data_IF_359502963179
#
_entry.id   IF_359502963179
#
_cell.length_a   1.000
_cell.length_b   1.000
_cell.length_c   1.000
_cell.angle_alpha   90.00
_cell.angle_beta   90.00
_cell.angle_gamma   90.00
#
_symmetry.space_group_name_H-M   'P 1'
#
loop_
_entity.id
_entity.type
_entity.pdbx_description
1 polymer ?
#
# COMPACT_ATOMS: atom_id res chain seq x y z
N UNK A 1 -17.56 48.75 56.02
CA UNK A 1 -17.35 47.86 57.15
C UNK A 1 -18.70 47.79 57.47
N UNK A 2 -19.58 46.52 57.01
CA UNK A 2 -21.22 46.59 57.47
C UNK A 2 -22.23 45.68 56.50
N UNK A 3 -22.69 44.83 56.64
CA UNK A 3 -23.69 44.20 55.45
C UNK A 3 -25.47 44.55 56.30
N UNK A 4 -26.15 44.57 55.16
CA UNK A 4 -27.46 43.95 55.47
C UNK A 4 -28.31 44.10 54.01
N UNK A 5 -28.85 42.61 54.41
CA UNK A 5 -29.59 42.46 53.17
C UNK A 5 -31.66 42.06 53.26
N UNK A 6 -32.33 42.17 52.18
CA UNK A 6 -33.89 42.08 52.09
C UNK A 6 -34.40 42.37 51.30
N UNK A 7 -35.50 42.12 50.97
CA UNK A 7 -36.46 41.33 51.58
C UNK A 7 -37.83 40.73 50.85
N UNK A 8 -37.74 39.97 50.36
CA UNK A 8 -39.48 39.57 50.04
C UNK A 8 -39.86 40.27 48.59
N UNK A 9 -41.11 39.86 48.04
CA UNK A 9 -42.54 38.80 48.10
C UNK A 9 -42.96 38.12 46.82
N UNK A 10 -43.56 36.89 47.81
CA UNK A 10 -44.01 36.00 46.35
C UNK A 10 -45.30 36.82 45.63
N UNK A 11 -45.11 36.29 44.48
CA UNK A 11 -46.79 36.25 43.68
C UNK A 11 -46.96 34.69 42.87
N UNK A 12 -48.25 33.88 43.15
CA UNK A 12 -48.52 32.89 42.85
C UNK A 12 -49.78 33.00 41.88
N UNK A 13 -49.55 32.54 40.21
CA UNK A 13 -51.16 32.59 39.59
C UNK A 13 -51.39 31.16 38.33
N UNK A 14 -52.50 30.45 38.67
CA UNK A 14 -52.38 29.95 37.07
C UNK A 14 -53.34 30.51 36.28
N UNK A 15 -52.97 29.74 34.80
CA UNK A 15 -54.03 30.28 34.40
C UNK A 15 -53.78 28.91 32.92
N UNK A 16 -54.49 28.35 31.98
CA UNK A 16 -55.34 27.52 31.39
C UNK A 16 -54.67 27.54 29.45
N UNK A 17 -54.29 26.49 29.03
CA UNK A 17 -54.30 26.21 27.73
C UNK A 17 -54.20 24.76 27.43
N UNK A 18 -54.42 23.75 27.52
CA UNK A 18 -55.26 23.35 26.45
C UNK A 18 -54.53 22.26 25.11
N UNK A 19 -55.62 21.25 24.50
CA UNK A 19 -54.58 20.28 23.65
C UNK A 19 -54.46 20.35 22.48
N UNK A 20 -53.51 20.18 21.54
CA UNK A 20 -52.94 20.29 19.98
C UNK A 20 -52.74 18.40 19.93
N UNK A 21 -53.84 17.49 19.57
CA UNK A 21 -52.98 15.98 18.76
C UNK A 21 -53.26 16.58 17.19
N UNK A 22 -52.20 16.46 16.63
CA UNK A 22 -51.73 16.59 15.33
C UNK A 22 -51.75 14.97 14.87
N UNK A 23 -52.34 14.36 13.65
CA UNK A 23 -51.95 13.09 13.73
C UNK A 23 -51.18 12.76 12.67
N UNK A 24 -50.72 11.51 12.42
CA UNK A 24 -49.49 11.21 11.48
C UNK A 24 -50.30 10.54 10.45
N UNK A 25 -49.74 11.25 8.87
CA UNK A 25 -50.62 10.38 8.06
C UNK A 25 -49.72 9.81 7.34
N UNK A 26 -49.58 8.46 7.01
CA UNK A 26 -48.98 7.66 5.90
C UNK A 26 -49.03 8.16 4.61
N UNK A 27 -48.22 7.51 3.31
CA UNK A 27 -48.14 7.68 2.39
C UNK A 27 -48.14 6.58 1.50
N UNK A 28 -49.36 5.47 0.97
CA UNK A 28 -49.45 4.60 0.70
C UNK A 28 -49.04 4.54 -0.68
N UNK A 29 -49.10 2.97 -1.04
CA UNK A 29 -47.90 3.04 -2.64
C UNK A 29 -49.72 2.55 -3.93
N UNK A 30 -49.51 3.16 -4.94
CA UNK A 30 -50.37 2.32 -6.20
C UNK A 30 -50.06 3.34 -7.16
N UNK A 31 -49.76 2.96 -8.87
CA UNK A 31 -49.94 1.97 -9.82
C UNK A 31 -49.96 2.62 -10.92
N UNK A 32 -49.61 1.93 -11.97
CA UNK A 32 -49.69 0.58 -12.45
C UNK A 32 -49.28 0.20 -13.49
N UNK A 33 -48.92 -1.09 -13.64
CA UNK A 33 -48.42 -2.33 -14.82
C UNK A 33 -49.46 -2.13 -16.37
N UNK A 34 -49.20 -1.79 -17.33
CA UNK A 34 -49.52 -2.38 -18.69
C UNK A 34 -48.42 -2.61 -19.87
N UNK A 35 -48.21 -3.39 -21.06
CA UNK A 35 -47.41 -3.36 -21.95
C UNK A 35 -48.13 -3.12 -23.79
N UNK A 36 -47.79 -2.58 -24.76
CA UNK A 36 -48.10 -3.53 -26.16
C UNK A 36 -47.28 -2.72 -27.21
N UNK A 37 -46.51 -4.04 -27.97
CA UNK A 37 -46.35 -3.79 -29.04
C UNK A 37 -45.81 -2.70 -30.24
N UNK A 38 -44.71 -3.03 -31.10
CA UNK A 38 -44.49 -3.35 -32.22
C UNK A 38 -43.85 -1.97 -33.36
N UNK A 39 -42.62 -2.28 -34.30
CA UNK A 39 -42.92 -1.70 -35.41
C UNK A 39 -42.13 -0.84 -35.74
N UNK A 40 -40.67 -0.90 -35.97
CA UNK A 40 -39.55 -0.44 -37.07
C UNK A 40 -40.01 0.65 -38.44
N UNK A 41 -39.23 1.37 -38.80
CA UNK A 41 -38.42 1.39 -40.08
C UNK A 41 -37.80 2.25 -40.35
N UNK A 42 -36.78 2.19 -41.39
CA UNK A 42 -35.94 3.13 -42.01
C UNK A 42 -35.00 4.25 -42.03
N UNK A 43 -33.50 3.11 -42.20
CA UNK A 43 -32.10 3.70 -42.25
C UNK A 43 -32.27 4.81 -43.57
N UNK A 44 -30.96 5.63 -43.70
CA UNK A 44 -30.68 5.51 -44.75
C UNK A 44 -29.18 5.77 -44.91
N UNK A 45 -28.05 4.57 -45.32
CA UNK A 45 -27.07 4.56 -46.18
C UNK A 45 -25.21 5.45 -46.51
N UNK A 46 -24.78 4.95 -46.89
CA UNK A 46 -23.79 4.87 -47.44
C UNK A 46 -22.32 5.06 -46.67
N UNK A 47 -21.44 4.52 -46.33
CA UNK A 47 -19.87 4.13 -46.94
C UNK A 47 -18.91 5.53 -46.40
N UNK A 48 -18.26 5.35 -45.45
CA UNK A 48 -17.19 5.14 -46.33
C UNK A 48 -15.70 4.09 -45.47
N UNK A 49 -15.53 3.70 -46.84
CA UNK A 49 -13.74 2.46 -45.86
C UNK A 49 -12.55 3.65 -45.74
N UNK A 50 -12.36 3.65 -44.98
CA UNK A 50 -10.70 4.62 -44.53
C UNK A 50 -10.10 3.83 -43.45
N UNK A 51 -9.09 3.52 -43.24
CA UNK A 51 -7.89 3.08 -42.71
C UNK A 51 -7.86 3.50 -41.24
N UNK A 52 -8.15 2.82 -39.94
CA UNK A 52 -7.57 3.96 -38.72
C UNK A 52 -6.39 3.40 -38.86
N UNK A 53 -5.44 4.94 -38.74
CA UNK A 53 -4.20 5.14 -38.37
C UNK A 53 -3.53 4.82 -37.34
N UNK A 54 -2.72 4.21 -37.56
CA UNK A 54 -1.08 4.64 -35.90
C UNK A 54 -1.61 5.34 -35.11
N UNK A 55 -2.02 5.15 -33.88
CA UNK A 55 -2.53 5.57 -32.83
C UNK A 55 -1.08 5.66 -31.85
N UNK A 56 -0.30 6.38 -32.76
CA UNK A 56 0.97 6.34 -32.13
C UNK A 56 1.32 6.52 -30.07
N UNK A 57 0.89 5.94 -29.26
CA UNK A 57 0.71 6.84 -27.83
C UNK A 57 2.35 6.88 -27.39
N UNK A 58 2.88 7.88 -27.16
CA UNK A 58 3.91 8.02 -26.36
C UNK A 58 4.01 7.25 -25.12
N UNK A 59 4.69 6.21 -25.30
CA UNK A 59 5.37 5.47 -24.49
C UNK A 59 6.42 6.11 -23.71
N UNK A 60 6.55 6.61 -22.27
CA UNK A 60 7.35 6.79 -21.53
C UNK A 60 8.86 6.24 -21.78
N UNK A 61 10.09 6.91 -22.20
CA UNK A 61 11.36 6.43 -22.49
C UNK A 61 12.02 5.92 -21.76
N UNK A 62 11.86 4.50 -21.05
CA UNK A 62 13.19 3.69 -20.55
C UNK A 62 13.05 3.95 -19.07
N UNK A 63 12.49 3.31 -18.11
CA UNK A 63 13.06 3.21 -16.96
C UNK A 63 14.51 2.71 -16.59
N UNK A 64 14.37 1.67 -17.74
CA UNK A 64 15.08 0.47 -17.40
C UNK A 64 16.81 0.97 -17.80
N UNK A 65 17.50 1.58 -16.71
CA UNK A 65 18.73 1.07 -16.70
C UNK A 65 19.45 1.75 -15.11
N UNK A 66 18.67 2.03 -14.15
CA UNK A 66 19.02 2.58 -13.00
C UNK A 66 18.85 1.61 -11.95
N UNK A 67 19.47 0.99 -12.14
CA UNK A 67 19.69 -0.57 -10.99
C UNK A 67 21.23 -1.53 -11.51
N UNK A 68 22.45 -1.25 -12.01
CA UNK A 68 23.03 -1.82 -12.36
C UNK A 68 24.60 -0.78 -12.07
N UNK A 69 25.21 -0.73 -11.34
CA UNK A 69 26.61 -0.77 -10.79
C UNK A 69 27.22 0.72 -9.72
N UNK A 70 27.96 0.10 -8.63
CA UNK A 70 29.39 0.80 -8.46
C UNK A 70 29.59 1.76 -7.73
N UNK A 71 29.57 2.36 -6.36
CA UNK A 71 31.09 2.32 -5.91
C UNK A 71 31.20 3.62 -6.08
N UNK A 72 30.60 4.57 -5.40
CA UNK A 72 30.69 6.21 -4.81
C UNK A 72 30.56 6.34 -3.29
N UNK A 73 31.06 6.84 -2.98
CA UNK A 73 31.49 7.17 -0.94
C UNK A 73 30.42 7.28 -0.11
N UNK A 74 29.59 6.42 0.30
CA UNK A 74 28.94 6.64 2.22
C UNK A 74 27.86 8.14 1.92
N UNK A 75 27.41 8.55 0.36
CA UNK A 75 25.90 9.37 0.57
C UNK A 75 25.23 8.01 0.34
N UNK A 76 24.16 7.57 0.89
CA UNK A 76 23.00 6.58 0.57
C UNK A 76 22.23 7.52 -0.36
N UNK A 77 20.95 6.77 -0.32
CA UNK A 77 19.91 7.62 -0.96
C UNK A 77 19.31 8.58 -0.84
N UNK A 78 19.47 9.74 -2.08
CA UNK A 78 19.06 11.16 -1.80
C UNK A 78 18.07 11.81 -2.50
N UNK A 79 17.75 12.84 -2.87
CA UNK A 79 16.53 13.53 -3.67
C UNK A 79 17.13 15.04 -3.66
N UNK A 80 17.55 16.19 -4.57
CA UNK A 80 17.14 17.26 -4.81
C UNK A 80 15.45 17.45 -4.97
N UNK A 81 14.92 18.14 -4.34
CA UNK A 81 13.61 18.90 -4.93
C UNK A 81 13.70 21.01 -4.44
N UNK A 82 13.15 21.47 -5.76
CA UNK A 82 13.11 22.56 -5.44
C UNK A 82 11.52 22.83 -4.16
N UNK A 83 11.75 24.28 -3.62
CA UNK A 83 10.80 24.58 -2.79
C UNK A 83 9.19 24.79 -3.47
N UNK A 84 9.26 24.96 -4.78
CA UNK A 84 8.24 24.96 -5.75
C UNK A 84 7.70 23.37 -5.43
N UNK A 85 8.34 22.65 -6.34
CA UNK A 85 8.49 21.34 -6.34
C UNK A 85 7.46 20.66 -4.80
N UNK A 86 8.53 20.55 -3.80
CA UNK A 86 7.86 20.42 -2.33
C UNK A 86 6.71 20.81 -1.54
N UNK A 87 6.57 22.25 -2.54
CA UNK A 87 5.07 22.21 -1.76
C UNK A 87 4.14 22.20 -2.55
N UNK A 88 4.17 21.78 -4.15
CA UNK A 88 3.26 21.35 -4.80
C UNK A 88 2.60 19.25 -4.31
N UNK A 89 3.73 18.68 -4.36
CA UNK A 89 4.03 17.65 -3.51
C UNK A 89 2.92 17.62 -2.23
N UNK A 90 3.63 18.18 -1.14
CA UNK A 90 2.55 18.60 0.05
C UNK A 90 1.31 19.21 -0.28
N UNK A 91 0.73 19.86 -1.51
CA UNK A 91 -0.54 20.41 -1.83
C UNK A 91 -1.51 18.97 -1.91
N UNK A 92 -0.39 18.31 -3.02
CA UNK A 92 -1.85 17.48 -3.64
C UNK A 92 -1.76 16.36 -2.05
N UNK A 93 -0.70 15.96 -1.42
CA UNK A 93 -1.01 15.58 -0.38
C UNK A 93 -1.79 15.87 1.10
N UNK A 94 -2.06 17.09 0.79
CA UNK A 94 -2.68 17.33 1.68
C UNK A 94 -4.41 17.01 1.34
N UNK A 95 -4.54 17.33 -0.01
CA UNK A 95 -5.96 17.05 -0.43
C UNK A 95 -6.45 15.27 -0.45
N UNK A 96 -5.29 14.36 -0.69
CA UNK A 96 -5.69 12.97 -0.52
C UNK A 96 -5.66 12.30 0.69
N UNK A 97 -4.65 12.89 1.35
CA UNK A 97 -4.86 12.56 2.80
C UNK A 97 -6.08 12.61 3.98
N UNK A 98 -6.69 14.25 3.22
CA UNK A 98 -7.82 14.39 4.31
C UNK A 98 -9.15 13.75 3.53
N UNK A 99 -8.80 13.03 2.70
CA UNK A 99 -9.89 11.88 1.94
C UNK A 99 -10.38 10.52 3.49
N UNK A 100 -9.34 10.86 4.02
CA UNK A 100 -8.94 9.77 5.46
C UNK A 100 -7.74 9.08 5.80
N UNK A 101 -7.21 8.62 6.54
CA UNK A 101 -5.96 7.92 6.36
C UNK A 101 -5.67 6.87 5.88
N UNK A 102 -6.71 6.00 5.73
CA UNK A 102 -6.49 5.04 4.86
C UNK A 102 -7.06 4.89 3.46
N UNK A 103 -7.20 6.39 2.98
CA UNK A 103 -8.03 6.30 1.83
C UNK A 103 -6.77 6.18 0.57
N UNK A 104 -5.61 6.32 0.88
CA UNK A 104 -4.81 6.29 -0.16
C UNK A 104 -4.09 4.94 -0.13
N UNK A 105 -4.10 4.32 1.06
CA UNK A 105 -3.63 3.19 1.50
C UNK A 105 -4.13 2.07 0.58
N UNK A 106 -5.70 2.20 0.41
CA UNK A 106 -6.55 1.57 -0.39
C UNK A 106 -6.33 1.55 -1.26
N UNK A 107 -6.11 2.40 -2.32
CA UNK A 107 -6.12 2.87 -3.90
C UNK A 107 -4.77 2.20 -4.54
N UNK A 108 -3.89 2.46 -3.68
CA UNK A 108 -2.20 2.00 -3.65
C UNK A 108 -2.22 0.43 -3.81
N UNK A 109 -2.59 0.05 -2.36
CA UNK A 109 -2.67 -1.50 -2.57
C UNK A 109 -3.56 -2.44 -3.51
N UNK A 110 -4.68 -1.97 -3.66
CA UNK A 110 -5.29 -2.20 -4.81
C UNK A 110 -5.06 -2.58 -6.58
N UNK A 111 -4.21 -1.38 -6.76
CA UNK A 111 -3.09 -1.64 -7.74
C UNK A 111 -1.77 -2.90 -7.89
N UNK A 112 -1.59 -2.50 -6.23
CA UNK A 112 -0.60 -3.92 -6.02
C UNK A 112 -1.18 -5.23 -6.20
N UNK A 113 -2.43 -5.36 -5.74
CA UNK A 113 -2.99 -6.52 -5.55
C UNK A 113 -3.82 -7.13 -6.97
N UNK A 114 -3.60 -6.07 -7.90
CA UNK A 114 -4.28 -6.57 -9.45
C UNK A 114 -2.83 -6.79 -10.31
N UNK A 115 -1.60 -6.17 -9.71
CA UNK A 115 -0.47 -7.22 -10.38
C UNK A 115 -0.07 -7.91 -9.59
N UNK A 116 0.01 -8.30 -8.21
CA UNK A 116 0.26 -9.25 -7.80
C UNK A 116 -0.15 -9.96 -6.80
N UNK A 117 -1.96 -10.28 -7.25
CA UNK A 117 -2.97 -11.28 -6.84
C UNK A 117 -2.42 -12.06 -5.10
N UNK A 118 -1.47 -12.99 -5.55
CA UNK A 118 -1.04 -13.45 -4.09
C UNK A 118 -0.49 -12.53 -2.90
N UNK A 119 -0.14 -11.69 -2.99
CA UNK A 119 0.47 -10.70 -1.91
C UNK A 119 -0.25 -10.58 -0.90
N UNK A 120 -1.54 -10.44 -1.18
CA UNK A 120 -2.83 -10.68 -0.55
C UNK A 120 -2.72 -11.44 1.18
N UNK A 121 -1.97 -12.34 0.98
CA UNK A 121 -1.84 -13.60 1.74
C UNK A 121 -0.90 -12.55 3.02
N UNK A 122 -0.27 -11.76 2.60
CA UNK A 122 0.88 -11.24 3.84
C UNK A 122 -0.25 -10.47 4.66
N UNK A 123 -1.23 -10.38 4.42
CA UNK A 123 -2.42 -9.72 5.33
C UNK A 123 -3.52 -10.34 5.97
N UNK A 124 -2.95 -11.42 5.88
CA UNK A 124 -4.46 -12.85 6.68
C UNK A 124 -3.46 -13.13 8.15
N UNK A 125 -2.43 -12.34 8.50
CA UNK A 125 -1.68 -13.11 9.76
C UNK A 125 -2.53 -11.61 10.62
N UNK A 126 -2.77 -11.99 11.72
CA UNK A 126 -3.57 -11.38 13.10
C UNK A 126 -3.12 -9.84 13.50
N UNK A 127 -1.80 -9.49 13.40
CA UNK A 127 -1.28 -8.17 13.59
C UNK A 127 -1.36 -7.10 13.33
N UNK A 128 -1.66 -6.87 12.12
CA UNK A 128 -2.09 -5.68 11.36
C UNK A 128 -3.10 -6.07 10.13
N UNK A 129 -4.34 -6.35 10.04
CA UNK A 129 -4.69 -6.81 9.26
C UNK A 129 -4.90 -5.91 7.77
N UNK A 130 -5.47 -6.09 6.79
CA UNK A 130 -5.24 -5.37 5.77
C UNK A 130 -5.89 -3.69 5.64
N UNK A 131 -6.59 -3.73 6.21
CA UNK A 131 -7.30 -2.50 6.20
C UNK A 131 -6.47 -1.22 7.69
N UNK A 132 -5.95 -2.27 8.32
CA UNK A 132 -5.34 -1.36 9.45
C UNK A 132 -3.47 -0.65 9.02
N UNK A 133 -3.10 -1.53 8.06
CA UNK A 133 -1.63 -1.51 7.31
C UNK A 133 -2.14 -0.40 6.44
N UNK A 134 -3.50 -0.09 5.78
CA UNK A 134 -3.37 0.86 4.96
C UNK A 134 -3.32 2.27 5.70
N UNK A 135 -4.38 2.51 6.66
CA UNK A 135 -3.60 3.44 7.88
C UNK A 135 -2.51 3.97 8.02
N UNK A 136 -1.79 2.79 8.29
CA UNK A 136 -0.12 3.30 8.96
C UNK A 136 0.52 3.38 7.80
N UNK A 137 0.25 2.50 6.56
CA UNK A 137 0.78 3.31 5.02
C UNK A 137 0.62 4.74 4.72
N UNK A 138 -0.66 5.57 5.26
CA UNK A 138 -0.97 6.94 5.04
C UNK A 138 -0.58 7.66 6.21
N UNK A 139 -0.38 7.13 7.29
CA UNK A 139 0.19 8.17 8.18
C UNK A 139 2.03 7.86 8.12
N UNK A 140 2.29 7.04 7.74
CA UNK A 140 4.36 6.96 7.17
C UNK A 140 4.56 7.89 5.91
N UNK A 141 3.34 7.86 5.10
CA UNK A 141 3.44 8.77 3.81
C UNK A 141 3.39 10.04 3.66
N UNK A 142 2.68 10.47 4.85
CA UNK A 142 2.14 11.46 5.55
C UNK A 142 3.44 12.38 6.28
N UNK A 143 4.24 11.38 7.27
CA UNK A 143 5.49 11.35 7.87
C UNK A 143 6.73 11.85 6.74
N UNK A 144 6.88 11.72 5.92
CA UNK A 144 7.75 11.47 4.75
C UNK A 144 7.68 12.66 3.78
N UNK A 145 5.80 12.69 3.29
CA UNK A 145 5.94 14.29 2.25
C UNK A 145 5.80 15.66 2.99
N UNK A 146 5.22 15.37 4.53
CA UNK A 146 5.93 16.43 5.42
C UNK A 146 7.10 17.08 5.98
N UNK A 147 7.81 16.06 5.99
CA UNK A 147 9.45 16.42 6.20
C UNK A 147 10.47 16.69 4.50
N UNK A 148 9.55 16.49 3.24
CA UNK A 148 10.64 16.53 2.65
C UNK A 148 11.88 17.74 2.12
N UNK A 149 11.63 18.78 2.98
CA UNK A 149 13.23 19.95 3.18
C UNK A 149 13.92 19.14 3.90
N UNK A 150 14.08 17.43 4.75
CA UNK A 150 14.74 16.87 5.55
C UNK A 150 15.19 15.27 4.61
N UNK A 151 16.15 15.27 4.38
CA UNK A 151 15.75 14.33 3.52
C UNK A 151 16.61 13.30 4.62
N UNK A 152 17.03 13.71 5.41
CA UNK A 152 18.33 12.41 5.89
C UNK A 152 17.60 11.88 7.39
N UNK A 153 16.09 12.73 7.59
CA UNK A 153 15.37 12.11 8.83
C UNK A 153 14.04 11.69 8.13
N UNK A 154 13.87 11.86 6.64
CA UNK A 154 13.12 10.99 6.02
C UNK A 154 13.69 9.73 5.73
N UNK A 155 14.84 9.50 5.58
CA UNK A 155 16.12 8.63 4.91
C UNK A 155 15.74 7.62 6.03
N UNK A 156 16.04 8.06 7.21
CA UNK A 156 16.67 6.89 8.49
C UNK A 156 14.89 6.46 9.09
N UNK A 157 13.64 7.30 8.89
CA UNK A 157 12.59 6.73 9.32
C UNK A 157 11.98 5.05 8.05
N UNK A 158 12.56 5.73 6.79
CA UNK A 158 12.25 4.61 6.03
C UNK A 158 13.33 3.36 5.92
N UNK A 159 14.44 3.80 6.09
CA UNK A 159 15.29 2.42 6.52
C UNK A 159 14.59 1.71 7.67
N UNK A 160 14.17 2.19 8.89
CA UNK A 160 13.30 1.48 10.20
C UNK A 160 12.18 0.76 9.50
N UNK A 161 11.62 1.70 8.60
CA UNK A 161 10.25 0.92 7.82
C UNK A 161 10.88 -0.41 7.07
N UNK A 162 12.31 0.07 6.35
CA UNK A 162 12.54 -1.19 5.51
C UNK A 162 13.12 -2.26 6.63
N UNK A 163 13.88 -2.19 8.13
CA UNK A 163 14.55 -3.26 8.80
C UNK A 163 13.08 -3.95 9.14
N UNK A 164 12.02 -3.62 9.34
CA UNK A 164 10.52 -4.06 9.64
C UNK A 164 10.19 -4.81 9.29
N UNK A 165 10.17 -4.61 7.69
CA UNK A 165 9.71 -5.14 6.42
C UNK A 165 10.40 -6.40 6.37
N UNK A 166 11.62 -6.40 7.13
CA UNK A 166 12.70 -8.17 7.15
C UNK A 166 12.38 -8.77 7.83
N UNK A 167 11.80 -8.10 8.90
CA UNK A 167 10.83 -9.55 9.79
C UNK A 167 9.95 -9.89 9.36
N UNK A 168 8.80 -9.76 8.60
CA UNK A 168 7.89 -10.51 7.73
C UNK A 168 8.16 -11.42 6.56
N UNK A 169 9.87 -11.09 6.42
CA UNK A 169 9.88 -12.14 5.17
C UNK A 169 9.58 -13.91 5.38
N UNK A 170 9.45 -14.27 6.62
CA UNK A 170 8.82 -15.40 6.94
C UNK A 170 7.55 -15.53 6.48
N UNK A 171 6.66 -14.56 6.17
CA UNK A 171 5.43 -14.49 6.32
C UNK A 171 5.00 -14.78 4.78
N UNK A 172 6.75 -14.19 3.73
CA UNK A 172 6.33 -14.49 2.20
C UNK A 172 7.13 -13.30 1.58
N UNK A 173 7.41 -12.02 2.20
CA UNK A 173 7.62 -11.29 1.89
C UNK A 173 8.83 -11.10 0.89
N UNK A 174 8.81 -10.69 -0.29
CA UNK A 174 9.58 -10.41 -1.87
C UNK A 174 9.83 -8.88 -1.67
N UNK A 175 10.94 -8.90 -1.43
CA UNK A 175 11.69 -7.19 -1.73
C UNK A 175 11.31 -6.47 -3.37
N UNK A 176 11.17 -7.52 -4.10
CA UNK A 176 10.49 -7.37 -5.87
C UNK A 176 9.24 -6.45 -5.48
N UNK A 177 8.28 -6.34 -4.27
CA UNK A 177 7.07 -6.19 -3.96
C UNK A 177 7.23 -4.16 -4.26
N UNK A 178 8.20 -3.74 -3.76
CA UNK A 178 8.59 -2.33 -3.62
C UNK A 178 8.73 -1.90 -5.54
N UNK A 179 9.16 -2.55 -6.08
CA UNK A 179 8.89 -1.99 -7.64
C UNK A 179 7.34 -1.62 -7.95
N UNK A 180 6.78 -3.16 -7.69
CA UNK A 180 5.22 -3.21 -7.75
C UNK A 180 4.43 -2.03 -7.20
N UNK A 181 4.96 -1.89 -5.75
CA UNK A 181 4.13 -0.59 -4.87
C UNK A 181 5.00 1.04 -5.16
N UNK A 182 5.87 0.96 -5.99
CA UNK A 182 6.93 2.56 -6.32
C UNK A 182 5.79 2.61 -7.56
N UNK A 183 5.53 1.56 -8.43
CA UNK A 183 4.56 2.06 -9.68
C UNK A 183 3.22 1.90 -9.19
N UNK A 184 2.58 1.21 -8.42
CA UNK A 184 1.28 1.91 -7.79
C UNK A 184 1.30 3.49 -7.24
N UNK A 185 2.21 3.99 -6.39
CA UNK A 185 1.93 5.20 -6.01
C UNK A 185 2.66 5.99 -6.99
N UNK A 186 3.07 6.28 -8.05
CA UNK A 186 3.64 6.80 -9.27
C UNK A 186 2.40 7.33 -10.07
N UNK A 187 1.39 5.75 -9.89
CA UNK A 187 0.02 5.95 -10.99
C UNK A 187 -0.96 6.49 -9.87
N UNK A 188 -1.32 6.21 -8.91
CA UNK A 188 -2.42 7.08 -7.88
C UNK A 188 -1.96 8.48 -7.85
N UNK A 189 -0.69 8.63 -7.66
CA UNK A 189 -0.45 10.59 -7.87
C UNK A 189 -0.97 10.96 -9.22
N UNK A 190 -1.05 10.53 -10.42
CA UNK A 190 -1.14 11.09 -11.54
C UNK A 190 -2.93 10.92 -11.75
N UNK A 191 -3.59 10.03 -10.81
CA UNK A 191 -4.72 10.15 -10.78
C UNK A 191 -5.69 11.06 -9.54
N UNK A 192 -5.06 11.04 -8.15
CA UNK A 192 -5.37 12.02 -8.04
C UNK A 192 -5.31 13.58 -8.05
N UNK A 193 -4.62 14.33 -9.16
CA UNK A 193 -4.42 15.73 -9.13
C UNK A 193 -4.45 15.60 -10.78
N UNK A 194 -5.25 16.07 -11.58
CA UNK A 194 -4.84 16.24 -12.89
C UNK A 194 -3.79 17.68 -13.22
N UNK A 195 -3.50 18.23 -12.27
CA UNK A 195 -2.26 19.19 -12.00
C UNK A 195 -1.46 18.81 -12.34
N UNK A 196 -0.59 17.74 -11.67
CA UNK A 196 0.28 17.08 -11.84
C UNK A 196 0.30 16.11 -13.35
N UNK A 197 -0.60 15.69 -13.51
CA UNK A 197 -0.37 14.54 -14.51
C UNK A 197 -0.26 15.83 -16.24
N UNK A 198 -0.35 17.21 -15.92
CA UNK A 198 0.12 18.33 -16.86
C UNK A 198 1.33 18.94 -16.86
N UNK A 199 1.95 18.49 -15.76
CA UNK A 199 3.07 19.33 -15.57
C UNK A 199 4.29 17.94 -15.59
N UNK A 200 5.02 17.68 -16.35
CA UNK A 200 6.34 17.02 -16.49
C UNK A 200 7.22 17.03 -15.32
N UNK A 201 7.81 18.56 -14.88
CA UNK A 201 8.39 18.13 -13.83
C UNK A 201 8.46 18.14 -12.27
N UNK A 202 6.91 18.26 -11.97
CA UNK A 202 6.30 17.83 -10.68
C UNK A 202 6.27 16.52 -11.01
N UNK A 203 5.89 15.87 -12.35
CA UNK A 203 5.88 13.88 -12.00
C UNK A 203 6.88 13.31 -11.89
N UNK A 204 8.37 14.57 -12.53
CA UNK A 204 9.82 13.93 -12.68
C UNK A 204 10.00 13.94 -11.04
N UNK A 205 9.67 15.22 -9.87
CA UNK A 205 10.12 15.33 -8.85
C UNK A 205 9.09 14.60 -8.26
N UNK A 206 7.84 13.92 -8.38
CA UNK A 206 6.90 12.46 -7.30
C UNK A 206 8.17 11.21 -8.06
N UNK A 207 8.23 10.98 -9.18
CA UNK A 207 8.80 9.59 -9.31
C UNK A 207 10.38 10.00 -9.18
N UNK A 208 11.13 10.87 -8.49
CA UNK A 208 12.51 10.85 -7.83
C UNK A 208 12.27 10.77 -5.91
N UNK A 209 11.28 11.10 -5.58
CA UNK A 209 10.56 11.11 -4.37
C UNK A 209 10.06 8.78 -3.93
N UNK A 210 9.34 9.01 -5.05
CA UNK A 210 9.34 7.48 -5.19
C UNK A 210 10.12 6.75 -4.81
N UNK A 211 11.29 6.81 -5.91
CA UNK A 211 12.56 6.11 -6.53
C UNK A 211 13.26 6.15 -5.06
N UNK A 212 13.81 7.04 -4.37
CA UNK A 212 14.06 7.73 -3.11
C UNK A 212 13.88 6.50 -1.86
N UNK A 213 12.33 6.72 -2.04
CA UNK A 213 11.47 5.76 -0.44
C UNK A 213 11.79 4.33 -1.16
N UNK A 214 11.56 3.73 -2.42
CA UNK A 214 12.07 2.80 -2.75
C UNK A 214 13.32 1.97 -2.02
N UNK A 215 14.35 3.13 -2.47
CA UNK A 215 15.67 2.72 -2.36
C UNK A 215 16.40 2.67 -0.59
N UNK A 216 15.29 3.79 0.04
CA UNK A 216 15.54 3.68 1.42
C UNK A 216 15.39 2.13 2.27
N UNK A 217 13.70 1.96 1.53
CA UNK A 217 13.04 0.82 2.31
C UNK A 217 14.21 -0.61 1.73
N UNK A 218 14.51 -0.73 0.92
CA UNK A 218 15.35 -1.38 0.41
C UNK A 218 16.54 -1.26 1.02
N UNK A 219 17.38 -0.57 1.64
CA UNK A 219 18.94 -0.30 1.78
C UNK A 219 18.44 -0.43 3.52
N UNK A 220 17.50 -0.50 4.00
CA UNK A 220 16.91 -0.89 5.31
C UNK A 220 17.06 -2.29 5.68
N UNK A 221 16.20 -2.60 4.44
CA UNK A 221 15.84 -4.34 4.82
C UNK A 221 17.05 -5.19 4.28
N UNK A 222 17.63 -4.70 3.60
CA UNK A 222 19.29 -5.88 3.52
C UNK A 222 20.10 -5.33 4.32
N UNK A 223 20.28 -3.90 5.20
CA UNK A 223 20.90 -3.95 5.99
C UNK A 223 20.63 -5.23 7.21
N UNK A 224 18.84 -5.78 7.57
CA UNK A 224 18.82 -6.77 8.24
C UNK A 224 19.67 -7.95 7.69
N UNK A 225 19.34 -8.35 6.32
CA UNK A 225 19.51 -9.83 5.65
C UNK A 225 21.35 -9.66 5.58
N UNK A 226 22.06 -8.57 6.20
CA UNK A 226 23.51 -9.02 6.34
C UNK A 226 24.42 -9.05 7.41
N UNK A 227 23.04 -8.26 8.24
CA UNK A 227 23.51 -8.64 10.03
C UNK A 227 22.77 -9.91 10.60
N UNK A 228 21.85 -10.94 9.66
CA UNK A 228 21.49 -12.49 10.17
C UNK A 228 21.85 -13.51 9.14
N UNK A 229 23.57 -13.76 9.13
CA UNK A 229 23.79 -14.94 8.60
C UNK A 229 22.61 -15.78 8.61
N UNK A 230 22.06 -16.04 6.68
CA UNK A 230 21.22 -17.42 6.82
C UNK A 230 21.69 -18.63 7.58
N UNK A 231 21.52 -18.96 8.55
CA UNK A 231 21.82 -20.65 8.80
C UNK A 231 21.96 -21.45 8.33
N UNK A 232 23.49 -21.26 7.87
CA UNK A 232 24.06 -22.27 6.80
C UNK A 232 23.64 -23.96 7.32
N UNK A 233 22.53 -24.73 6.55
CA UNK A 233 22.74 -26.01 6.83
C UNK A 233 23.64 -26.71 7.12
N UNK A 234 23.39 -27.13 8.63
CA UNK A 234 24.93 -27.64 9.14
C UNK A 234 25.58 -28.73 8.15
N UNK A 235 26.60 -28.66 8.04
CA UNK A 235 26.82 -30.05 6.57
C UNK A 235 27.78 -31.10 8.32
N UNK A 236 26.44 -31.80 7.97
CA UNK A 236 26.76 -32.93 8.64
C UNK A 236 27.86 -33.49 8.34
N UNK A 237 28.35 -33.67 9.80
CA UNK A 237 30.14 -34.42 9.86
C UNK A 237 29.78 -35.64 9.11
N UNK A 238 30.72 -35.95 7.67
CA UNK A 238 30.98 -37.15 7.37
C UNK A 238 31.55 -37.52 8.31
N UNK A 239 31.25 -38.86 8.83
CA UNK A 239 32.11 -39.20 9.54
C UNK A 239 32.89 -40.06 8.65
N UNK A 240 34.12 -40.32 8.33
CA UNK A 240 35.08 -41.41 7.83
C UNK A 240 34.93 -42.65 8.41
N UNK A 241 34.22 -43.59 8.37
CA UNK A 241 34.17 -45.17 9.00
C UNK A 241 33.97 -45.96 7.90
N UNK A 242 34.26 -46.33 6.94
CA UNK A 242 35.01 -47.12 5.97
C UNK A 242 36.29 -47.75 6.51
N UNK A 243 36.11 -48.49 7.51
CA UNK A 243 37.31 -49.56 7.48
C UNK A 243 36.87 -51.01 7.31
N UNK A 244 37.24 -51.42 6.26
CA UNK A 244 37.12 -52.58 5.57
C UNK A 244 36.74 -53.86 6.41
N UNK A 245 36.21 -54.88 6.53
CA UNK A 245 36.23 -55.95 7.27
C UNK A 245 36.38 -56.58 5.94
N UNK A 246 37.84 -57.11 6.19
CA UNK A 246 38.44 -58.46 5.15
C UNK A 246 37.98 -59.76 5.15
N UNK A 247 37.56 -59.84 3.98
CA UNK A 247 36.89 -61.31 3.91
C UNK A 247 37.69 -62.75 3.70
N UNK A 248 37.98 -63.55 4.70
CA UNK A 248 38.92 -65.08 4.63
C UNK A 248 37.84 -65.80 5.42
N UNK A 249 38.21 -67.46 5.27
CA UNK A 249 37.51 -68.33 5.26
C UNK A 249 38.02 -69.30 6.90
N UNK A 250 36.78 -69.33 6.89
CA UNK A 250 37.01 -70.20 8.48
C UNK A 250 35.79 -71.60 8.26
N UNK A 251 35.97 -72.55 8.01
CA UNK A 251 34.87 -73.70 8.27
C UNK A 251 34.49 -73.87 9.69
N UNK A 252 33.46 -74.67 9.69
CA UNK A 252 32.81 -75.47 10.31
C UNK A 252 31.42 -75.35 10.48
N UNK A 253 31.13 -76.76 10.48
CA UNK A 253 29.28 -77.51 10.44
C UNK A 253 28.73 -77.86 11.60
N UNK A 254 27.71 -77.16 11.82
CA UNK A 254 26.44 -77.92 12.95
C UNK A 254 25.23 -76.38 13.02
N UNK A 255 24.16 -76.99 12.98
CA UNK A 255 23.35 -77.72 13.26
C UNK A 255 21.86 -77.97 13.98
N UNK A 256 20.77 -78.06 13.01
CA UNK A 256 19.42 -77.95 14.09
C UNK A 256 18.93 -76.50 14.40
N UNK A 257 17.76 -75.87 14.56
CA UNK A 257 16.61 -76.69 14.38
C UNK A 257 15.53 -75.44 14.71
N UNK A 258 14.17 -75.35 14.05
CA UNK A 258 13.25 -74.90 14.65
C UNK A 258 12.69 -75.53 15.84
N UNK A 259 12.03 -74.32 16.54
CA UNK A 259 10.96 -74.42 17.55
C UNK A 259 9.90 -73.80 17.99
#
# INVERSE_FOLDING_TARGET
MGNTAGSQSDHERDDKGDKGEEKARPRSLRTSSQSLHRSASKSPSKLVTSSLGDGSLHRPRSASNVLGGRDAGTSGPTYSLSKSHTRAIQKLWKATHGKGAGFAGAEIFDKVFMKVPSSRQLFESKTHGMRGHYVLFGEALDQVITKLDEPDTVRDFLRELGRRHAAVRSEGFDPKLWNVFGEALIHSALEWDPTIRRNEDIQQAWCNVVLFIVACMREGYYEVLRKTPHPQRTSVPTSKSFLTVDQDAGLESRRYSYH
#
